data_IF_078825438340
#
_entry.id   IF_078825438340
#
_cell.length_a   1.000
_cell.length_b   1.000
_cell.length_c   1.000
_cell.angle_alpha   90.00
_cell.angle_beta   90.00
_cell.angle_gamma   90.00
#
_symmetry.space_group_name_H-M   'P 1'
#
loop_
_entity.id
_entity.type
_entity.pdbx_description
1 polymer ?
#
# COMPACT_ATOMS: atom_id res chain seq x y z
N UNK A 1 48.75 -18.77 -5.98
CA UNK A 1 48.42 -18.65 -4.79
C UNK A 1 47.08 -18.47 -5.36
N UNK A 2 46.29 -19.46 -4.96
CA UNK A 2 44.87 -20.08 -5.30
C UNK A 2 43.65 -19.50 -4.14
N UNK A 3 43.16 -18.60 -4.38
CA UNK A 3 41.85 -17.85 -3.83
C UNK A 3 40.77 -18.95 -3.90
N UNK A 4 40.82 -19.16 -3.01
CA UNK A 4 39.44 -20.10 -2.96
C UNK A 4 38.31 -19.40 -2.36
N UNK A 5 37.08 -19.18 -3.23
CA UNK A 5 36.19 -19.07 -2.58
C UNK A 5 35.20 -20.20 -1.73
N UNK A 6 35.02 -18.89 0.03
CA UNK A 6 34.55 -19.56 0.39
C UNK A 6 32.94 -19.07 0.49
N UNK A 7 31.91 -20.33 -0.03
CA UNK A 7 30.92 -20.04 -0.14
C UNK A 7 30.07 -19.67 2.14
N UNK A 8 29.72 -18.37 1.61
CA UNK A 8 28.95 -17.78 3.03
C UNK A 8 27.95 -18.66 3.21
N UNK A 9 26.98 -19.49 3.51
CA UNK A 9 25.91 -19.81 3.78
C UNK A 9 25.10 -18.58 4.60
N UNK A 10 24.17 -18.04 3.97
CA UNK A 10 23.27 -16.94 4.83
C UNK A 10 22.54 -18.00 5.77
N UNK A 11 22.24 -18.09 6.94
CA UNK A 11 21.09 -18.21 7.82
C UNK A 11 20.48 -17.03 7.49
N UNK A 12 19.19 -17.05 6.84
CA UNK A 12 18.24 -15.71 6.62
C UNK A 12 17.26 -16.83 7.65
N UNK A 13 16.81 -16.10 8.62
CA UNK A 13 15.62 -16.16 9.43
C UNK A 13 14.58 -15.68 8.99
N UNK A 14 13.82 -16.18 8.69
CA UNK A 14 12.24 -16.37 7.79
C UNK A 14 11.42 -15.57 8.80
N UNK A 15 11.67 -14.17 8.57
CA UNK A 15 10.62 -13.00 9.57
C UNK A 15 9.31 -13.36 8.22
N UNK A 16 7.93 -13.65 8.75
CA UNK A 16 7.01 -14.00 8.19
C UNK A 16 6.52 -12.82 7.26
N UNK A 17 7.29 -11.96 6.32
CA UNK A 17 6.70 -11.11 5.64
C UNK A 17 6.04 -11.10 4.74
N UNK A 18 4.53 -10.53 4.94
CA UNK A 18 3.25 -10.58 4.22
C UNK A 18 3.71 -9.58 2.69
N UNK A 19 4.13 -10.71 1.87
CA UNK A 19 4.23 -10.35 0.39
C UNK A 19 3.34 -9.74 -0.13
N UNK A 20 3.24 -9.04 -0.26
CA UNK A 20 2.21 -8.20 -1.27
C UNK A 20 0.94 -9.17 -1.92
N UNK A 21 -0.12 -9.53 -2.10
CA UNK A 21 -0.73 -9.93 -2.63
C UNK A 21 -0.77 -9.53 -4.61
N UNK A 22 -0.24 -10.23 -5.37
CA UNK A 22 -0.86 -10.21 -6.58
C UNK A 22 -1.59 -11.19 -6.50
N UNK A 23 -3.10 -10.44 -6.34
CA UNK A 23 -4.58 -10.99 -6.34
C UNK A 23 -5.18 -11.19 -7.61
N UNK A 24 -5.22 -12.49 -7.94
CA UNK A 24 -5.76 -12.80 -9.82
C UNK A 24 -7.34 -12.55 -9.43
N UNK A 25 -7.91 -11.74 -8.79
CA UNK A 25 -9.24 -11.25 -8.64
C UNK A 25 -9.89 -10.22 -9.61
N UNK A 26 -10.76 -11.33 -10.51
CA UNK A 26 -11.47 -10.15 -11.80
C UNK A 26 -11.82 -8.75 -11.05
N UNK A 27 -11.48 -7.52 -10.47
CA UNK A 27 -11.99 -6.59 -10.25
C UNK A 27 -11.90 -6.01 -11.34
N UNK A 28 -12.97 -5.42 -12.16
CA UNK A 28 -12.66 -4.26 -13.40
C UNK A 28 -11.63 -3.62 -13.19
N UNK A 29 -11.19 -3.65 -14.38
CA UNK A 29 -9.36 -2.85 -14.51
C UNK A 29 -10.14 -1.38 -14.76
N UNK A 30 -10.29 -0.51 -13.34
CA UNK A 30 -10.17 1.28 -13.73
C UNK A 30 -9.24 1.16 -14.57
N UNK A 31 -9.25 1.91 -15.88
CA UNK A 31 -8.21 2.69 -16.36
C UNK A 31 -7.39 3.48 -15.39
N UNK A 32 -5.93 3.20 -14.99
CA UNK A 32 -5.47 4.01 -14.47
C UNK A 32 -5.45 5.83 -14.82
N UNK A 33 -6.50 6.49 -14.19
CA UNK A 33 -6.16 7.69 -14.77
C UNK A 33 -5.35 8.56 -15.03
N UNK A 34 -5.07 9.49 -15.78
CA UNK A 34 -3.76 10.11 -15.45
C UNK A 34 -3.53 10.76 -14.43
N UNK A 35 -2.33 10.33 -13.87
CA UNK A 35 -1.82 10.62 -12.57
C UNK A 35 -2.20 12.23 -12.49
N UNK A 36 -2.40 12.24 -10.86
CA UNK A 36 -3.04 13.51 -10.44
C UNK A 36 -1.34 14.60 -10.52
N UNK A 37 -1.13 15.79 -10.93
CA UNK A 37 -0.34 16.45 -11.88
C UNK A 37 -0.08 17.64 -10.52
N UNK A 38 0.03 17.47 -9.44
CA UNK A 38 -0.54 17.80 -8.20
C UNK A 38 -0.64 17.58 -6.77
N UNK A 39 -0.19 15.74 -6.70
CA UNK A 39 -0.23 14.95 -5.60
C UNK A 39 0.78 15.59 -4.84
N UNK A 40 -0.33 15.58 -3.19
CA UNK A 40 0.55 15.85 -2.06
C UNK A 40 0.60 14.68 -1.25
N UNK A 41 2.24 14.17 -1.00
CA UNK A 41 2.44 13.16 -0.65
C UNK A 41 3.04 13.46 0.69
N UNK A 42 2.68 12.49 2.03
CA UNK A 42 2.87 12.67 3.32
C UNK A 42 3.85 11.57 3.77
N UNK A 43 4.61 11.58 4.30
CA UNK A 43 4.59 10.66 5.47
C UNK A 43 3.71 10.38 6.41
N UNK A 44 3.18 9.01 6.99
CA UNK A 44 3.02 8.93 7.65
C UNK A 44 3.25 8.18 8.93
N UNK A 45 3.33 7.12 8.40
CA UNK A 45 4.85 6.05 9.16
C UNK A 45 5.92 5.93 8.29
N UNK A 46 7.11 5.59 9.54
CA UNK A 46 6.91 5.73 10.60
C UNK A 46 6.60 7.71 10.82
N UNK A 47 6.61 8.06 12.36
CA UNK A 47 5.64 9.47 12.85
C UNK A 47 7.15 10.02 13.04
N UNK A 48 7.72 10.61 11.83
CA UNK A 48 9.09 11.93 12.45
C UNK A 48 8.74 12.93 12.85
N UNK A 49 9.03 13.74 13.52
CA UNK A 49 8.56 14.44 14.72
C UNK A 49 10.31 15.12 15.45
N UNK A 50 10.19 15.90 16.01
CA UNK A 50 10.85 16.92 16.94
C UNK A 50 11.41 16.19 18.01
N UNK A 51 11.28 14.79 18.18
CA UNK A 51 12.30 13.88 18.96
C UNK A 51 12.97 12.61 18.51
N UNK A 52 12.49 12.43 17.30
CA UNK A 52 13.11 12.06 16.34
C UNK A 52 13.73 11.97 15.31
N UNK A 53 13.75 13.28 14.66
CA UNK A 53 14.10 13.70 13.50
C UNK A 53 15.46 14.73 13.69
N UNK A 54 16.70 13.79 13.02
CA UNK A 54 18.26 14.15 13.20
C UNK A 54 18.23 15.70 12.37
N UNK A 55 18.82 16.60 12.98
CA UNK A 55 19.24 17.61 12.00
C UNK A 55 17.90 18.27 11.45
N UNK A 56 17.11 18.07 12.24
CA UNK A 56 15.75 18.74 11.65
C UNK A 56 15.71 20.55 10.99
N UNK A 57 16.77 21.44 11.22
CA UNK A 57 17.11 23.02 10.42
C UNK A 57 17.90 22.93 9.66
N UNK A 58 18.57 21.75 9.18
CA UNK A 58 19.85 21.73 8.13
C UNK A 58 18.20 21.04 7.21
N UNK A 59 17.75 20.51 7.67
CA UNK A 59 16.66 19.67 6.62
C UNK A 59 16.12 20.51 5.61
N UNK A 60 15.46 20.93 6.86
CA UNK A 60 14.66 22.33 5.86
C UNK A 60 15.15 23.33 5.48
N UNK A 61 16.53 23.84 5.32
CA UNK A 61 17.42 24.50 4.47
C UNK A 61 17.83 23.34 3.30
N UNK A 62 18.02 22.45 3.28
CA UNK A 62 18.06 21.83 2.17
C UNK A 62 17.18 21.98 1.21
N UNK A 63 15.58 21.50 1.84
CA UNK A 63 14.45 21.16 1.25
C UNK A 63 13.94 22.50 0.28
N UNK A 64 14.40 23.89 1.52
CA UNK A 64 13.80 24.87 0.89
C UNK A 64 14.78 25.28 -0.37
N UNK A 65 16.39 25.24 -0.08
CA UNK A 65 17.18 25.24 -1.36
C UNK A 65 16.75 24.66 -2.88
N UNK A 66 16.65 22.98 -2.41
CA UNK A 66 16.02 22.32 -3.52
C UNK A 66 14.73 22.53 -4.32
N UNK A 67 14.41 22.92 -3.96
CA UNK A 67 13.01 23.62 -4.19
C UNK A 67 13.31 25.12 -5.03
N UNK A 68 13.70 25.84 -4.35
CA UNK A 68 14.79 27.10 -5.17
C UNK A 68 15.22 26.75 -6.14
N UNK A 69 15.93 25.72 -6.39
CA UNK A 69 16.82 25.38 -7.68
C UNK A 69 16.05 24.77 -8.67
N UNK A 70 14.55 24.42 -8.49
CA UNK A 70 13.34 24.03 -9.59
C UNK A 70 13.60 22.29 -9.71
N UNK A 71 14.14 21.69 -8.32
CA UNK A 71 14.72 20.09 -8.74
C UNK A 71 13.35 19.35 -7.60
N UNK A 72 13.03 20.20 -6.84
CA UNK A 72 11.54 19.10 -6.67
C UNK A 72 10.44 20.53 -6.41
N UNK A 73 9.04 19.91 -6.32
CA UNK A 73 7.57 21.13 -6.23
C UNK A 73 7.98 21.28 -4.82
N UNK A 74 6.51 22.75 -4.84
CA UNK A 74 6.74 22.96 -3.67
C UNK A 74 6.34 22.58 -2.51
N UNK A 75 6.94 23.24 -1.12
CA UNK A 75 6.42 22.24 0.32
C UNK A 75 7.32 20.53 0.43
N UNK A 76 7.82 20.46 -0.72
CA UNK A 76 8.97 19.57 -0.18
C UNK A 76 9.39 19.31 1.15
N UNK A 77 9.14 18.43 1.65
CA UNK A 77 10.05 18.02 3.12
C UNK A 77 10.92 17.42 2.86
N UNK A 78 11.90 17.49 3.99
CA UNK A 78 13.47 16.71 4.02
C UNK A 78 13.05 15.96 5.59
N UNK A 79 13.65 14.77 5.70
CA UNK A 79 13.94 14.43 7.19
C UNK A 79 14.84 13.32 7.36
N UNK A 80 15.21 13.44 8.41
CA UNK A 80 16.23 12.62 8.91
C UNK A 80 16.20 11.75 9.84
N UNK A 81 16.22 10.23 10.04
CA UNK A 81 15.89 9.87 11.24
C UNK A 81 16.88 8.40 11.27
N UNK A 82 17.58 8.17 12.66
CA UNK A 82 18.39 6.94 13.11
C UNK A 82 17.73 5.88 13.05
N UNK A 83 17.57 4.67 12.52
CA UNK A 83 17.35 3.60 12.69
C UNK A 83 18.49 2.26 13.13
N UNK A 84 17.92 1.19 14.18
CA UNK A 84 19.39 -0.16 13.85
C UNK A 84 19.48 -0.52 12.41
N UNK A 85 20.70 -1.12 12.49
CA UNK A 85 21.21 -2.01 11.35
C UNK A 85 20.53 -3.04 11.70
N UNK A 86 20.15 -3.65 10.34
CA UNK A 86 19.55 -4.79 10.31
C UNK A 86 18.21 -5.13 10.20
N UNK A 87 17.68 -3.41 10.76
CA UNK A 87 16.09 -3.00 10.91
C UNK A 87 15.05 -3.47 9.74
N UNK A 88 13.81 -3.24 9.85
CA UNK A 88 12.89 -2.97 9.13
C UNK A 88 12.11 -2.09 9.52
N UNK A 89 11.71 -0.99 8.16
CA UNK A 89 10.88 0.06 8.50
C UNK A 89 10.15 -0.08 7.57
N UNK A 90 9.03 0.06 8.19
CA UNK A 90 7.60 0.18 7.12
C UNK A 90 7.54 1.52 7.05
N UNK A 91 7.86 2.14 5.65
CA UNK A 91 7.22 3.62 4.99
C UNK A 91 5.69 3.43 4.37
N UNK A 92 5.37 3.84 5.22
CA UNK A 92 3.32 4.39 5.04
C UNK A 92 3.45 6.00 4.30
N UNK A 93 2.88 6.15 3.06
CA UNK A 93 2.36 7.53 2.53
C UNK A 93 0.95 7.91 2.67
N UNK A 94 0.44 8.97 2.94
CA UNK A 94 -1.23 8.99 2.62
C UNK A 94 -0.81 10.23 1.18
N UNK A 95 -1.37 10.16 0.45
CA UNK A 95 -1.41 10.60 -0.80
C UNK A 95 -2.93 11.04 -1.13
N UNK A 96 -2.85 12.31 -1.27
CA UNK A 96 -3.92 13.55 -1.61
C UNK A 96 -4.28 14.25 -3.30
N UNK A 97 -5.13 14.47 -3.68
CA UNK A 97 -4.88 15.48 -4.49
C UNK A 97 -4.96 17.21 -3.97
N UNK A 98 -4.82 17.79 -4.91
CA UNK A 98 -4.78 19.22 -4.55
C UNK A 98 -5.92 19.72 -3.40
N UNK A 99 -6.90 19.46 -3.80
CA UNK A 99 -8.28 19.33 -2.81
C UNK A 99 -8.10 18.43 -1.72
N UNK A 100 -7.36 17.82 -1.06
CA UNK A 100 -7.00 17.35 -0.08
C UNK A 100 -7.82 15.83 -0.02
N UNK A 101 -8.67 15.38 -0.95
CA UNK A 101 -9.06 14.20 -1.33
C UNK A 101 -8.54 13.17 -1.54
N UNK A 102 -8.24 11.90 -1.30
CA UNK A 102 -7.96 10.83 -1.15
C UNK A 102 -7.30 10.33 -2.28
N UNK A 103 -6.39 10.25 -3.16
CA UNK A 103 -6.59 9.39 -4.64
C UNK A 103 -6.25 7.90 -3.91
N UNK A 104 -6.85 6.96 -4.07
CA UNK A 104 -7.57 5.51 -4.36
C UNK A 104 -6.69 5.00 -5.61
N UNK A 105 -6.15 3.59 -5.42
CA UNK A 105 -5.69 3.13 -6.71
C UNK A 105 -4.78 3.65 -7.34
N UNK A 106 -4.08 4.39 -6.88
CA UNK A 106 -3.18 5.10 -7.70
C UNK A 106 -1.58 4.31 -7.48
N UNK A 107 -1.10 4.09 -8.74
CA UNK A 107 0.39 4.38 -8.75
C UNK A 107 1.57 4.89 -8.24
N UNK A 108 1.43 4.39 -7.10
CA UNK A 108 2.87 5.40 -6.11
C UNK A 108 4.52 4.40 -6.28
N UNK A 109 5.47 5.22 -6.99
CA UNK A 109 6.95 4.90 -7.15
C UNK A 109 7.20 5.26 -6.25
N UNK A 110 8.61 4.54 -5.36
CA UNK A 110 9.28 4.90 -4.42
C UNK A 110 10.80 4.23 -4.92
N UNK A 111 11.11 5.78 -4.96
CA UNK A 111 12.59 5.56 -5.03
C UNK A 111 13.73 5.38 -4.09
N UNK A 112 14.52 4.34 -4.18
CA UNK A 112 15.29 3.74 -3.23
C UNK A 112 16.73 4.01 -3.47
N UNK A 113 17.69 4.80 -2.22
CA UNK A 113 19.10 5.18 -2.99
C UNK A 113 18.86 5.79 -3.26
N UNK A 114 18.23 7.08 -3.97
CA UNK A 114 18.00 8.09 -4.86
C UNK A 114 19.13 8.56 -5.50
N UNK A 115 19.30 8.68 -6.68
CA UNK A 115 20.19 9.33 -7.56
C UNK A 115 21.02 10.52 -6.38
N UNK A 116 21.65 11.21 -6.48
CA UNK A 116 22.74 12.36 -5.97
C UNK A 116 22.58 12.27 -4.35
N UNK A 117 21.85 11.22 -3.58
CA UNK A 117 21.76 11.19 -2.66
C UNK A 117 23.20 10.49 -1.97
N UNK A 118 24.18 9.80 -2.42
CA UNK A 118 25.11 9.44 -2.05
C UNK A 118 25.38 8.30 -1.08
N UNK A 119 23.87 7.76 -1.24
CA UNK A 119 23.19 6.38 -0.16
C UNK A 119 24.54 5.20 -0.47
N UNK A 120 24.54 4.64 0.80
CA UNK A 120 25.70 3.56 1.12
C UNK A 120 24.96 2.61 1.38
N UNK A 121 23.40 2.23 2.33
CA UNK A 121 22.94 1.21 2.59
C UNK A 121 22.78 0.21 1.90
N UNK A 122 22.26 -1.53 1.97
CA UNK A 122 22.19 -2.45 1.04
C UNK A 122 20.74 -2.90 1.91
N UNK A 123 20.06 -2.55 0.99
CA UNK A 123 18.38 -2.58 1.44
C UNK A 123 17.54 -3.70 0.27
N UNK A 124 16.82 -4.14 0.62
CA UNK A 124 16.00 -5.07 0.19
C UNK A 124 14.72 -3.91 0.01
N UNK A 125 13.46 -3.88 -0.70
CA UNK A 125 12.19 -3.56 -0.68
C UNK A 125 11.65 -4.68 -2.47
N UNK A 126 10.39 -5.22 -1.45
CA UNK A 126 10.02 -6.27 -1.97
C UNK A 126 11.03 -7.41 -2.63
N UNK A 127 11.32 -7.57 -4.31
CA UNK A 127 12.40 -8.22 -4.82
C UNK A 127 13.18 -7.66 -5.41
N UNK A 128 13.07 -6.05 -5.33
CA UNK A 128 14.59 -5.49 -5.62
C UNK A 128 15.56 -4.71 -4.67
N UNK A 129 16.74 -4.56 -4.86
CA UNK A 129 17.81 -4.97 -3.58
C UNK A 129 18.70 -3.26 -4.54
N UNK A 130 19.44 -2.64 -2.91
CA UNK A 130 20.48 -1.62 -3.63
C UNK A 130 21.42 -2.40 -3.56
N UNK A 131 22.62 -1.90 -4.14
CA UNK A 131 24.04 -2.35 -4.30
C UNK A 131 24.84 -1.79 -3.27
N UNK A 132 24.30 -0.66 -2.19
CA UNK A 132 24.89 -0.07 -1.23
C UNK A 132 26.38 0.72 -1.79
N UNK A 133 26.65 0.92 -2.86
CA UNK A 133 27.50 1.74 -3.93
C UNK A 133 26.85 3.03 -4.27
N UNK A 134 27.11 3.82 -4.41
CA UNK A 134 26.62 5.16 -4.47
C UNK A 134 26.87 5.35 -6.43
N UNK A 135 25.59 5.70 -6.77
CA UNK A 135 25.44 5.59 -8.61
C UNK A 135 25.69 7.32 -8.96
N UNK A 136 25.41 8.19 -8.28
CA UNK A 136 25.65 9.58 -8.59
C UNK A 136 24.16 10.19 -9.38
N UNK A 137 24.01 9.70 -10.50
CA UNK A 137 23.21 9.90 -11.48
C UNK A 137 21.68 8.68 -11.42
N UNK A 138 21.60 8.20 -10.93
CA UNK A 138 20.68 7.05 -10.71
C UNK A 138 20.41 6.44 -9.79
N UNK A 139 18.82 5.73 -9.31
CA UNK A 139 18.19 5.18 -8.37
C UNK A 139 19.22 4.12 -8.54
N UNK A 140 19.08 3.19 -7.56
CA UNK A 140 19.86 2.26 -7.14
C UNK A 140 18.50 0.89 -7.15
N UNK A 141 17.31 1.63 -6.74
CA UNK A 141 15.99 0.69 -6.78
C UNK A 141 14.66 1.44 -6.84
N UNK A 142 13.65 1.32 -7.75
CA UNK A 142 12.58 1.54 -7.65
C UNK A 142 11.48 0.55 -7.59
N UNK A 143 10.41 0.75 -6.72
CA UNK A 143 9.30 -0.23 -6.65
C UNK A 143 7.87 0.43 -6.25
N UNK A 144 6.97 0.09 -7.31
CA UNK A 144 5.73 0.86 -7.71
C UNK A 144 4.59 0.09 -6.66
N UNK A 145 3.62 0.34 -5.81
CA UNK A 145 2.48 -0.38 -4.99
C UNK A 145 1.55 0.97 -5.51
N UNK A 146 0.47 0.33 -4.76
CA UNK A 146 -0.97 1.61 -5.32
C UNK A 146 -1.19 1.47 -3.86
N UNK A 147 -2.17 2.89 -4.23
CA UNK A 147 -2.73 3.73 -2.65
C UNK A 147 -3.91 3.04 -2.47
N UNK A 148 -4.34 2.16 -1.17
CA UNK A 148 -5.76 1.87 -0.66
C UNK A 148 -6.68 2.68 -0.64
N UNK A 149 -8.27 2.57 0.12
CA UNK A 149 -9.37 3.08 -0.31
C UNK A 149 -8.98 4.48 0.85
N UNK A 150 -8.12 4.80 1.47
CA UNK A 150 -7.77 6.08 2.31
C UNK A 150 -6.24 6.67 1.36
N UNK A 151 -5.99 6.28 0.62
CA UNK A 151 -5.24 6.79 -0.21
C UNK A 151 -3.69 6.44 0.22
N UNK A 152 -3.58 5.39 1.19
CA UNK A 152 -2.49 5.04 1.69
C UNK A 152 -1.52 3.94 1.08
N UNK A 153 -0.48 4.03 1.02
CA UNK A 153 0.26 3.25 0.48
C UNK A 153 2.05 2.50 1.21
N UNK A 154 2.00 1.71 1.56
CA UNK A 154 3.26 1.48 2.06
C UNK A 154 4.14 0.16 1.76
N UNK A 155 5.62 0.43 1.98
CA UNK A 155 6.69 -0.18 1.54
C UNK A 155 7.70 -0.68 2.82
N UNK A 156 7.79 -2.04 2.65
CA UNK A 156 8.49 -2.72 3.99
C UNK A 156 9.83 -2.54 3.26
N UNK A 157 10.41 -1.38 4.24
CA UNK A 157 12.55 -1.57 3.67
C UNK A 157 12.99 -2.36 5.19
N UNK A 158 13.83 -3.51 4.27
CA UNK A 158 14.65 -4.33 4.84
C UNK A 158 15.84 -3.28 4.39
N UNK A 159 16.95 -2.95 5.96
CA UNK A 159 18.15 -3.29 5.87
C UNK A 159 18.56 -4.85 6.13
N UNK A 160 20.00 -4.85 4.82
CA UNK A 160 20.83 -6.07 4.53
C UNK A 160 22.14 -6.03 5.08
N UNK A 161 22.30 -4.61 5.79
CA UNK A 161 23.38 -4.32 6.17
C UNK A 161 24.00 -5.18 7.52
N UNK A 162 25.29 -5.29 7.91
CA UNK A 162 25.82 -6.15 9.34
C UNK A 162 26.80 -5.57 10.48
N UNK A 163 26.34 -5.50 11.39
CA UNK A 163 27.67 -5.03 12.27
C UNK A 163 29.29 -6.07 11.48
N UNK A 164 29.96 -5.29 11.81
CA UNK A 164 30.43 -4.02 12.18
C UNK A 164 30.30 -2.46 11.02
N UNK A 165 29.53 -2.97 9.99
CA UNK A 165 28.59 -1.80 9.42
C UNK A 165 27.85 -0.98 10.06
N UNK A 166 27.86 0.27 10.10
CA UNK A 166 27.14 1.31 10.60
C UNK A 166 27.63 2.32 11.58
N UNK A 167 27.00 3.13 11.54
CA UNK A 167 27.13 4.43 12.53
C UNK A 167 27.52 4.33 13.89
N UNK A 168 28.07 4.79 14.76
CA UNK A 168 27.38 4.48 16.18
C UNK A 168 26.33 5.23 16.70
N UNK A 169 25.60 4.71 17.34
CA UNK A 169 24.55 4.62 17.87
C UNK A 169 24.73 6.25 18.41
N UNK A 170 24.02 7.25 17.99
CA UNK A 170 23.93 8.69 18.54
C UNK A 170 22.83 8.50 20.36
N UNK A 171 23.63 9.71 21.12
CA UNK A 171 23.17 9.93 21.96
C UNK A 171 22.00 10.29 22.55
N UNK A 172 20.99 10.81 21.45
CA UNK A 172 19.64 11.18 21.02
C UNK A 172 19.84 11.26 19.50
N UNK A 173 17.97 10.55 19.37
CA UNK A 173 17.99 10.65 17.81
C UNK A 173 17.73 11.62 17.29
N UNK A 174 17.70 12.84 18.06
CA UNK A 174 17.75 14.37 17.38
C UNK A 174 19.25 15.32 16.72
N UNK A 175 20.11 14.21 17.64
CA UNK A 175 21.86 14.25 17.24
C UNK A 175 22.11 14.72 15.91
N UNK A 176 22.87 16.28 14.96
CA UNK A 176 23.46 15.90 14.05
C UNK A 176 23.64 14.14 13.15
N UNK A 177 23.59 14.63 11.84
CA UNK A 177 24.13 13.25 11.16
C UNK A 177 25.44 13.20 11.25
N UNK A 178 26.30 12.17 10.63
CA UNK A 178 27.99 12.48 10.21
C UNK A 178 27.71 13.49 8.40
N UNK A 179 29.13 13.78 8.77
CA UNK A 179 29.27 14.53 7.24
C UNK A 179 29.09 13.87 6.39
N UNK A 180 28.44 14.35 4.99
CA UNK A 180 28.45 13.95 3.60
C UNK A 180 29.92 13.35 3.29
N UNK A 181 30.22 11.85 3.18
CA UNK A 181 31.51 11.32 2.69
C UNK A 181 32.54 11.11 3.84
N UNK A 182 32.01 11.10 5.00
CA UNK A 182 32.44 9.90 6.03
C UNK A 182 32.34 8.79 5.61
N UNK A 183 33.32 8.01 5.96
CA UNK A 183 33.63 6.97 5.12
C UNK A 183 33.12 5.49 6.69
N UNK A 184 32.23 6.15 7.49
CA UNK A 184 31.02 5.56 8.01
C UNK A 184 30.01 5.96 7.97
N UNK A 185 29.52 6.83 7.67
CA UNK A 185 28.24 7.32 7.27
C UNK A 185 27.54 6.00 6.34
N UNK A 186 26.37 5.71 6.84
CA UNK A 186 25.90 4.73 6.45
C UNK A 186 24.63 5.23 6.36
N UNK A 187 23.66 5.63 5.00
CA UNK A 187 22.62 5.89 4.71
C UNK A 187 21.81 5.68 3.62
N UNK A 188 20.29 5.50 3.59
CA UNK A 188 19.60 5.75 2.60
C UNK A 188 18.72 6.73 2.40
N UNK A 189 18.61 7.25 1.42
CA UNK A 189 17.52 8.38 1.00
C UNK A 189 16.50 7.45 0.34
N UNK A 190 15.09 8.12 0.91
CA UNK A 190 14.16 7.67 -0.14
C UNK A 190 13.12 8.58 -0.72
N UNK A 191 12.24 8.62 -1.89
CA UNK A 191 11.45 9.29 -2.35
C UNK A 191 10.06 8.87 -2.67
N UNK A 192 9.02 8.91 -2.65
CA UNK A 192 7.49 8.81 -3.24
C UNK A 192 7.85 9.48 -4.27
N UNK A 193 6.91 9.00 -5.23
CA UNK A 193 6.77 9.68 -6.97
C UNK A 193 5.05 9.07 -7.42
N UNK A 194 4.34 10.21 -7.60
CA UNK A 194 3.16 10.06 -8.28
C UNK A 194 3.27 10.41 -9.65
N UNK A 195 3.53 11.79 -10.06
CA UNK A 195 3.86 12.09 -11.64
C UNK A 195 4.75 12.72 -11.84
N UNK A 196 5.91 12.91 -10.89
CA UNK A 196 7.29 13.51 -11.00
C UNK A 196 7.65 14.45 -9.94
N UNK A 197 8.62 14.45 -9.38
CA UNK A 197 9.44 15.07 -8.40
C UNK A 197 9.46 16.12 -8.44
N UNK A 198 9.21 17.39 -10.03
CA UNK A 198 9.00 18.69 -9.83
C UNK A 198 7.62 19.17 -9.54
N UNK A 199 6.61 17.87 -9.22
CA UNK A 199 4.98 18.14 -9.77
C UNK A 199 4.88 17.43 -8.76
N UNK A 200 5.09 16.64 -8.08
CA UNK A 200 4.83 15.80 -6.87
C UNK A 200 5.06 16.92 -5.62
N UNK A 201 4.24 17.30 -4.41
CA UNK A 201 4.37 18.07 -3.28
C UNK A 201 4.90 16.37 -2.16
N UNK A 202 6.03 16.39 -1.97
CA UNK A 202 6.54 14.87 -1.83
C UNK A 202 7.45 14.66 -0.46
N UNK A 203 8.08 13.98 0.39
CA UNK A 203 8.68 14.13 1.20
C UNK A 203 9.69 12.98 0.94
N UNK A 204 10.85 13.48 0.88
CA UNK A 204 12.29 12.49 1.09
C UNK A 204 12.68 12.41 2.84
N UNK A 205 12.50 11.00 2.69
CA UNK A 205 13.26 10.36 4.18
C UNK A 205 14.91 9.65 3.83
N UNK A 206 15.35 10.00 4.88
CA UNK A 206 16.85 9.79 4.96
C UNK A 206 17.12 8.93 6.22
N UNK A 207 17.33 7.21 5.95
CA UNK A 207 17.82 6.33 7.42
C UNK A 207 19.36 6.44 7.40
N UNK A 208 19.87 7.06 8.75
CA UNK A 208 20.68 6.92 8.97
C UNK A 208 21.02 5.30 9.37
N UNK A 209 21.72 4.57 9.24
CA UNK A 209 21.66 3.09 10.30
C UNK A 209 23.19 2.95 11.15
N UNK A 210 22.47 2.34 12.71
CA UNK A 210 23.05 2.81 13.61
C UNK A 210 23.33 1.33 14.03
N UNK A 211 24.74 0.48 14.46
CA UNK A 211 25.10 -0.10 15.31
C UNK A 211 24.62 -0.34 16.56
N UNK A 212 23.87 -1.05 17.36
CA UNK A 212 23.03 -0.88 18.32
C UNK A 212 24.19 -2.05 19.48
N UNK A 213 24.91 -1.41 20.40
CA UNK A 213 25.43 -2.36 20.89
C UNK A 213 25.36 -3.32 22.52
N UNK A 214 23.81 -2.99 22.69
CA UNK A 214 22.96 -3.51 23.43
C UNK A 214 21.31 -3.24 23.51
N UNK A 215 20.51 -4.35 22.62
CA UNK A 215 18.67 -3.76 23.18
C UNK A 215 18.47 -3.43 24.30
N UNK A 216 17.96 -2.20 24.25
CA UNK A 216 17.18 -1.80 25.69
C UNK A 216 15.63 -2.92 25.54
N UNK A 217 15.69 -3.02 27.04
CA UNK A 217 14.43 -4.24 27.52
C UNK A 217 13.16 -2.83 27.95
N UNK A 218 12.51 -3.15 27.05
CA UNK A 218 11.13 -2.10 27.73
C UNK A 218 9.99 -2.82 27.97
N UNK A 219 9.66 -2.21 29.04
CA UNK A 219 8.45 -2.62 30.03
C UNK A 219 7.12 -2.54 28.74
N UNK A 220 6.39 -3.83 28.58
CA UNK A 220 5.48 -3.64 28.09
C UNK A 220 4.51 -4.57 28.85
N UNK A 221 3.62 -3.62 30.23
CA UNK A 221 3.22 -4.68 30.81
C UNK A 221 1.39 -3.95 30.61
N UNK A 222 1.23 -2.54 30.51
CA UNK A 222 0.60 -1.78 30.02
C UNK A 222 0.88 -1.01 28.66
N UNK A 223 1.08 -1.94 27.34
CA UNK A 223 1.62 -1.21 26.25
C UNK A 223 0.47 -0.24 26.06
N UNK A 224 0.91 0.68 25.05
CA UNK A 224 0.22 1.62 24.41
C UNK A 224 0.17 0.93 22.79
N UNK A 225 -1.16 1.02 22.05
CA UNK A 225 -1.20 0.63 20.81
C UNK A 225 -2.17 1.58 20.01
N UNK A 226 -1.60 2.41 19.37
CA UNK A 226 -2.49 3.92 18.23
C UNK A 226 -2.23 3.83 17.26
N UNK A 227 -3.64 3.98 16.58
CA UNK A 227 -3.82 3.81 15.19
C UNK A 227 -2.80 4.95 14.21
N UNK A 228 -2.14 4.60 13.37
CA UNK A 228 -1.85 5.03 12.75
C UNK A 228 -2.05 5.71 11.62
N UNK A 229 -2.50 4.53 10.74
CA UNK A 229 -3.41 4.51 9.42
C UNK A 229 -4.44 3.52 9.41
N UNK A 230 -4.85 3.85 8.94
CA UNK A 230 -5.67 5.33 8.39
C UNK A 230 -5.32 6.37 9.56
N UNK A 231 -5.87 7.45 9.27
CA UNK A 231 -5.19 8.47 10.19
C UNK A 231 -6.85 9.65 10.21
N UNK A 232 -7.45 8.79 10.86
CA UNK A 232 -8.46 8.65 11.99
C UNK A 232 -8.99 10.21 12.45
N UNK A 233 -9.70 11.27 11.88
CA UNK A 233 -10.00 12.59 13.25
C UNK A 233 -11.21 12.28 12.82
N UNK A 234 -12.16 13.75 14.01
CA UNK A 234 -13.59 14.07 13.58
C UNK A 234 -14.10 14.76 12.33
N UNK A 235 -12.91 14.85 11.46
CA UNK A 235 -13.48 15.38 10.37
C UNK A 235 -14.03 14.06 9.16
N UNK A 236 -13.30 13.13 9.75
CA UNK A 236 -13.18 11.72 8.31
C UNK A 236 -13.71 10.55 9.04
N UNK A 237 -14.33 10.79 10.69
CA UNK A 237 -14.57 9.49 11.12
C UNK A 237 -15.75 9.71 12.43
N UNK A 238 -16.37 8.82 12.90
CA UNK A 238 -17.27 9.09 13.83
C UNK A 238 -16.37 8.47 15.12
N UNK A 239 -16.32 9.33 15.92
CA UNK A 239 -15.77 8.98 17.68
C UNK A 239 -16.80 8.40 18.45
N UNK A 240 -16.71 7.30 18.76
CA UNK A 240 -17.72 6.75 19.49
C UNK A 240 -17.38 6.46 21.20
N UNK A 241 -17.34 7.49 21.97
CA UNK A 241 -17.18 8.32 23.04
C UNK A 241 -18.18 7.23 24.29
N UNK A 242 -19.32 6.97 23.70
CA UNK A 242 -20.58 5.74 24.04
C UNK A 242 -20.15 5.29 24.08
N UNK A 243 -19.62 4.50 23.26
CA UNK A 243 -18.79 2.88 23.52
C UNK A 243 -17.52 2.96 24.06
N UNK A 244 -16.89 3.69 24.02
CA UNK A 244 -15.39 3.92 24.91
C UNK A 244 -15.88 3.40 26.22
N UNK A 245 -16.70 4.42 27.11
CA UNK A 245 -17.41 4.78 28.12
C UNK A 245 -17.89 3.20 28.43
N UNK A 246 -18.82 2.61 27.53
CA UNK A 246 -19.62 1.55 27.52
C UNK A 246 -18.60 0.39 28.23
N UNK A 247 -17.41 0.23 27.40
CA UNK A 247 -16.37 -0.96 27.17
C UNK A 247 -15.22 -0.81 28.38
N UNK A 248 -14.65 0.71 28.61
CA UNK A 248 -13.82 0.74 29.54
C UNK A 248 -14.38 0.72 30.83
N UNK A 249 -15.52 1.80 31.13
CA UNK A 249 -15.88 2.27 32.46
C UNK A 249 -17.06 0.80 33.22
N UNK A 250 -17.97 1.14 32.22
CA UNK A 250 -19.25 0.25 32.51
C UNK A 250 -19.24 -1.02 32.83
N UNK A 251 -18.36 -1.49 31.47
CA UNK A 251 -17.74 -3.20 31.61
C UNK A 251 -16.50 -3.80 32.23
N UNK A 252 -15.57 -2.75 32.05
CA UNK A 252 -14.19 -3.23 32.42
C UNK A 252 -13.96 -4.00 31.34
N UNK A 253 -14.44 -4.49 29.87
CA UNK A 253 -13.65 -4.98 29.17
C UNK A 253 -12.33 -5.26 28.17
N UNK A 254 -12.28 -3.59 28.59
CA UNK A 254 -10.72 -2.72 27.87
C UNK A 254 -10.39 -1.91 28.94
N UNK A 255 -9.19 -1.82 28.90
CA UNK A 255 -7.95 -0.45 29.66
C UNK A 255 -9.07 0.91 29.67
N UNK A 256 -8.90 1.49 30.30
CA UNK A 256 -8.96 2.72 30.41
C UNK A 256 -8.32 3.41 29.47
N UNK A 257 -8.76 4.23 28.19
CA UNK A 257 -8.03 5.03 27.40
C UNK A 257 -7.78 4.81 25.94
N UNK A 258 -8.84 3.42 26.02
CA UNK A 258 -9.35 2.95 24.62
C UNK A 258 -10.00 4.06 23.73
N UNK A 259 -9.60 4.57 22.74
CA UNK A 259 -10.40 5.00 21.43
C UNK A 259 -11.03 4.04 20.50
N UNK A 260 -12.18 4.70 20.29
CA UNK A 260 -13.32 3.98 19.29
C UNK A 260 -13.45 4.35 18.11
N UNK A 261 -13.29 4.23 17.08
CA UNK A 261 -13.62 5.35 15.52
C UNK A 261 -14.35 4.14 14.81
N UNK A 262 -15.51 4.67 14.21
CA UNK A 262 -16.19 4.06 13.30
C UNK A 262 -15.67 4.56 11.97
N UNK A 263 -15.04 4.15 10.81
CA UNK A 263 -15.00 4.69 9.72
C UNK A 263 -15.64 3.70 8.23
N UNK A 264 -15.79 4.50 6.91
CA UNK A 264 -16.31 4.16 5.75
C UNK A 264 -15.41 3.91 4.79
N UNK A 265 -15.68 2.55 4.17
CA UNK A 265 -14.93 2.63 2.94
C UNK A 265 -15.95 1.75 1.74
N UNK A 266 -15.64 1.77 0.33
CA UNK A 266 -16.30 0.76 -0.03
C UNK A 266 -15.91 -0.53 -0.25
N UNK A 267 -17.16 -1.22 -0.56
CA UNK A 267 -16.99 -2.72 -0.86
C UNK A 267 -15.76 -3.31 -1.67
N UNK A 268 -14.93 -4.02 -1.59
CA UNK A 268 -13.68 -4.89 -2.02
C UNK A 268 -12.50 -3.79 -2.02
N UNK A 269 -12.67 -2.92 -1.10
CA UNK A 269 -11.30 -1.67 -0.66
C UNK A 269 -10.49 -2.64 -0.28
N UNK A 270 -9.11 -2.52 -0.58
CA UNK A 270 -7.95 -2.37 0.79
C UNK A 270 -8.05 -1.77 1.43
N UNK A 271 -7.59 -2.08 2.81
CA UNK A 271 -7.42 -1.18 3.90
C UNK A 271 -5.66 -1.39 4.86
N UNK A 272 -4.97 -0.36 4.59
CA UNK A 272 -3.38 -0.41 5.27
C UNK A 272 -3.90 -0.01 6.81
N UNK A 273 -3.88 -0.89 7.37
CA UNK A 273 -3.79 -0.90 9.40
C UNK A 273 -1.88 -0.98 9.46
N UNK A 274 -1.92 0.31 9.96
CA UNK A 274 -0.56 0.87 10.72
C UNK A 274 -0.98 1.36 12.33
N UNK A 275 -0.13 0.34 13.18
CA UNK A 275 -0.20 0.84 15.05
C UNK A 275 1.19 1.04 15.11
N UNK A 276 1.24 2.41 15.87
CA UNK A 276 2.53 2.35 16.71
C UNK A 276 2.43 1.83 18.11
N UNK A 277 3.27 0.56 18.62
CA UNK A 277 3.36 0.55 20.08
C UNK A 277 4.49 0.67 20.57
N UNK A 278 3.74 1.48 21.84
CA UNK A 278 4.88 1.69 23.08
C UNK A 278 4.71 1.08 24.11
N UNK A 279 5.82 1.03 25.31
CA UNK A 279 6.10 0.29 26.24
C UNK A 279 4.86 1.17 27.37
N UNK A 280 5.03 0.74 28.39
CA UNK A 280 4.22 1.23 29.67
C UNK A 280 4.52 2.79 29.97
N UNK A 281 5.40 3.34 29.31
CA UNK A 281 5.87 5.24 29.44
C UNK A 281 4.36 5.92 28.37
N UNK A 282 4.16 4.77 27.67
CA UNK A 282 3.71 5.72 26.22
C UNK A 282 4.46 6.10 25.47
N UNK A 283 5.62 6.04 25.70
CA UNK A 283 6.59 6.80 24.92
C UNK A 283 7.66 5.75 24.01
N UNK A 284 8.28 4.92 24.58
CA UNK A 284 9.55 4.46 24.09
C UNK A 284 9.06 3.15 23.44
N UNK A 285 9.43 3.43 22.00
CA UNK A 285 8.93 2.42 21.33
C UNK A 285 9.46 0.39 21.34
N UNK A 286 8.27 -0.29 21.41
CA UNK A 286 8.29 -1.69 21.26
C UNK A 286 8.64 -2.36 20.30
N UNK A 287 10.09 -2.37 19.52
CA UNK A 287 10.42 -2.93 18.55
C UNK A 287 10.29 -4.68 18.68
N UNK A 288 9.82 -5.39 17.75
CA UNK A 288 10.33 -6.71 17.52
C UNK A 288 9.14 -7.68 18.12
N UNK A 289 8.29 -6.76 18.86
CA UNK A 289 6.81 -7.17 19.26
C UNK A 289 5.73 -7.91 18.90
N UNK A 290 5.56 -8.85 18.82
CA UNK A 290 4.06 -9.92 18.37
C UNK A 290 2.73 -8.64 18.38
N UNK A 291 1.94 -8.50 17.69
CA UNK A 291 0.57 -8.10 17.84
C UNK A 291 -0.07 -9.10 16.72
N UNK A 292 -1.47 -9.03 17.56
CA UNK A 292 -2.44 -9.91 17.48
C UNK A 292 -3.56 -8.65 17.10
N UNK A 293 -3.99 -8.89 15.59
CA UNK A 293 -4.93 -8.23 15.02
C UNK A 293 -6.25 -9.01 15.26
N UNK A 294 -7.35 -9.04 15.90
CA UNK A 294 -8.66 -9.74 16.35
C UNK A 294 -9.41 -8.72 14.98
N UNK A 295 -10.37 -9.79 13.95
CA UNK A 295 -10.95 -9.30 13.07
C UNK A 295 -12.09 -9.67 12.84
N UNK A 296 -13.00 -8.97 12.35
CA UNK A 296 -14.89 -9.15 13.10
C UNK A 296 -14.42 -9.88 14.39
N UNK A 297 -14.27 -9.05 15.37
CA UNK A 297 -13.84 -9.25 16.82
C UNK A 297 -15.28 -10.35 17.20
N UNK A 298 -15.18 -11.23 18.66
CA UNK A 298 -16.38 -11.72 19.13
C UNK A 298 -16.67 -10.88 19.97
N UNK A 299 -18.26 -10.82 19.73
CA UNK A 299 -19.30 -10.25 20.33
C UNK A 299 -19.34 -8.68 19.89
N UNK A 300 -18.90 -8.62 18.69
CA UNK A 300 -19.48 -7.16 17.67
C UNK A 300 -20.08 -7.15 16.60
N UNK A 301 -20.55 -8.44 16.62
CA UNK A 301 -21.96 -8.38 15.60
C UNK A 301 -21.28 -8.04 13.93
N UNK A 302 -19.87 -8.12 14.25
CA UNK A 302 -19.57 -7.70 12.66
C UNK A 302 -19.91 -9.07 11.42
N UNK A 303 -19.69 -8.80 10.51
CA UNK A 303 -20.10 -9.54 9.38
C UNK A 303 -19.90 -9.46 8.19
N UNK A 304 -18.62 -8.38 8.11
CA UNK A 304 -17.87 -8.44 6.45
C UNK A 304 -16.54 -9.16 6.01
N UNK A 305 -16.82 -9.97 5.33
CA UNK A 305 -15.73 -10.20 4.35
C UNK A 305 -14.28 -9.95 4.49
N UNK A 306 -13.71 -10.31 5.63
CA UNK A 306 -12.14 -9.87 4.89
C UNK A 306 -10.98 -10.75 5.63
N UNK A 307 -10.11 -10.50 4.29
CA UNK A 307 -8.67 -11.35 4.51
C UNK A 307 -7.52 -10.07 3.94
N UNK A 308 -6.17 -10.80 4.77
CA UNK A 308 -4.97 -10.70 4.61
C UNK A 308 -4.40 -11.34 2.97
N UNK A 309 -5.14 -12.06 2.54
CA UNK A 309 -4.57 -12.70 1.50
C UNK A 309 -4.54 -14.62 1.75
N UNK A 310 -3.97 -14.81 3.28
CA UNK A 310 -3.87 -16.12 3.97
C UNK A 310 -5.02 -16.70 4.66
N UNK A 311 -5.11 -15.82 5.48
CA UNK A 311 -6.49 -16.15 6.47
C UNK A 311 -7.70 -14.86 5.86
N UNK A 312 -8.85 -15.55 6.27
CA UNK A 312 -10.05 -14.56 6.04
C UNK A 312 -10.96 -15.07 7.47
N UNK A 313 -11.79 -14.09 7.60
CA UNK A 313 -12.92 -14.01 8.22
C UNK A 313 -13.89 -15.45 8.29
N UNK A 314 -14.07 -16.01 9.08
CA UNK A 314 -14.89 -17.44 9.52
C UNK A 314 -16.49 -16.92 9.76
N UNK A 315 -17.27 -16.78 8.88
CA UNK A 315 -18.65 -16.61 9.78
C UNK A 315 -19.26 -17.59 10.20
N UNK A 316 -18.83 -19.12 10.11
CA UNK A 316 -19.21 -20.44 11.15
C UNK A 316 -19.02 -20.28 12.68
N UNK A 317 -17.65 -19.25 12.66
CA UNK A 317 -17.46 -19.37 14.30
C UNK A 317 -18.46 -17.94 15.26
N UNK A 318 -19.41 -19.41 15.80
CA UNK A 318 -19.98 -18.83 17.32
C UNK A 318 -19.52 -17.45 17.95
N UNK A 319 -19.54 -16.19 17.14
CA UNK A 319 -18.91 -14.61 18.18
C UNK A 319 -19.70 -14.59 19.55
N UNK A 320 -20.52 -15.05 19.68
CA UNK A 320 -21.52 -14.91 21.17
C UNK A 320 -20.76 -16.31 22.10
N UNK A 321 -19.83 -16.91 21.46
CA UNK A 321 -19.17 -17.54 22.39
C UNK A 321 -17.52 -17.40 22.86
N UNK A 322 -17.42 -16.08 22.56
CA UNK A 322 -16.17 -15.35 22.09
C UNK A 322 -14.84 -15.74 21.49
N UNK A 323 -15.52 -16.44 20.39
CA UNK A 323 -14.88 -16.39 19.17
C UNK A 323 -14.16 -15.48 18.39
N UNK A 324 -13.26 -15.04 17.91
CA UNK A 324 -13.33 -13.78 16.56
C UNK A 324 -13.15 -14.80 15.03
N UNK A 325 -13.72 -14.47 14.28
CA UNK A 325 -13.61 -14.72 13.06
C UNK A 325 -12.59 -14.88 12.29
N UNK A 326 -11.42 -13.77 12.61
CA UNK A 326 -9.93 -13.86 12.25
C UNK A 326 -9.00 -13.31 13.32
N UNK A 327 -8.09 -14.62 13.21
CA UNK A 327 -6.84 -13.73 14.49
C UNK A 327 -5.69 -13.55 13.27
N UNK A 328 -5.37 -11.91 12.92
CA UNK A 328 -3.78 -11.92 12.16
C UNK A 328 -2.76 -11.66 13.69
N UNK A 329 -1.79 -12.09 13.02
CA UNK A 329 -0.34 -11.95 13.87
C UNK A 329 0.65 -10.68 12.58
N UNK A 330 1.08 -9.89 13.65
CA UNK A 330 2.54 -8.77 12.98
C UNK A 330 3.38 -8.93 14.27
N UNK A 331 4.39 -8.24 13.65
CA UNK A 331 5.69 -8.49 14.71
C UNK A 331 6.03 -6.47 14.28
N UNK A 332 6.04 -5.96 15.31
CA UNK A 332 6.92 -4.67 15.15
C UNK A 332 7.89 -3.99 14.93
N UNK A 333 8.19 -3.22 14.04
CA UNK A 333 9.57 -2.65 13.50
C UNK A 333 10.19 -2.35 14.21
N UNK A 334 11.54 -1.79 13.49
CA UNK A 334 12.16 -1.48 14.65
C UNK A 334 11.93 0.15 15.43
N UNK A 335 10.77 0.41 14.81
CA UNK A 335 10.00 1.99 15.65
C UNK A 335 9.12 1.71 16.62
N UNK A 336 8.87 0.23 16.48
CA UNK A 336 7.80 0.04 17.37
C UNK A 336 6.30 0.13 16.27
N UNK A 337 6.52 0.24 14.71
CA UNK A 337 5.24 -0.08 14.10
C UNK A 337 4.73 -1.43 13.80
N UNK A 338 4.02 -1.55 13.70
CA UNK A 338 2.99 -3.00 13.22
C UNK A 338 2.23 -2.79 11.74
N UNK A 339 2.15 -3.35 11.04
CA UNK A 339 1.58 -3.32 9.47
C UNK A 339 0.55 -4.52 9.58
N UNK A 340 -0.64 -4.33 8.90
CA UNK A 340 -1.65 -5.35 8.37
C UNK A 340 -2.34 -4.56 7.44
N UNK A 341 -1.99 -5.59 6.36
CA UNK A 341 -2.85 -5.13 5.14
C UNK A 341 -4.01 -5.73 4.89
N UNK A 342 -5.29 -5.54 4.73
CA UNK A 342 -6.61 -6.13 4.75
C UNK A 342 -7.16 -6.00 3.40
N UNK A 343 -7.98 -6.71 2.85
CA UNK A 343 -8.96 -6.74 1.70
C UNK A 343 -10.51 -7.17 2.42
N UNK A 344 -11.22 -5.76 2.12
CA UNK A 344 -12.61 -6.71 2.22
C UNK A 344 -13.10 -7.27 0.63
N UNK A 345 -13.78 -8.43 0.65
CA UNK A 345 -14.32 -9.53 -0.13
C UNK A 345 -15.82 -9.48 -0.44
N UNK A 346 -16.21 -8.45 0.22
CA UNK A 346 -17.77 -8.33 0.27
C UNK A 346 -17.99 -7.71 -1.26
N UNK A 347 -19.34 -8.44 -1.83
CA UNK A 347 -19.50 -7.85 -3.12
C UNK A 347 -20.88 -6.96 -2.95
N UNK A 348 -21.45 -6.86 -1.45
CA UNK A 348 -22.61 -5.90 -1.42
C UNK A 348 -22.17 -5.56 -0.22
N UNK A 349 -22.74 -4.37 -0.20
CA UNK A 349 -22.43 -3.36 1.65
C UNK A 349 -23.85 -2.67 1.52
N UNK A 350 -23.22 -2.01 3.00
CA UNK A 350 -24.79 -0.85 3.06
C UNK A 350 -24.81 0.24 2.39
N UNK A 351 -25.88 0.69 2.80
CA UNK A 351 -26.14 2.36 1.47
C UNK A 351 -24.85 3.44 1.97
N UNK A 352 -24.24 3.69 0.65
CA UNK A 352 -23.58 4.97 0.88
C UNK A 352 -23.98 6.27 1.86
N UNK A 353 -22.63 6.48 2.64
CA UNK A 353 -22.97 7.40 4.10
C UNK A 353 -23.45 8.59 3.10
N UNK A 354 -23.89 9.83 3.62
CA UNK A 354 -24.28 11.32 2.70
C UNK A 354 -22.66 11.59 2.94
N UNK A 355 -21.85 11.37 4.14
CA UNK A 355 -20.66 12.32 4.58
C UNK A 355 -20.11 11.03 5.96
N UNK A 356 -18.92 11.56 6.02
CA UNK A 356 -18.12 10.47 6.60
C UNK A 356 -18.23 9.97 8.12
N UNK A 357 -19.21 11.39 8.43
CA UNK A 357 -19.61 11.58 9.71
C UNK A 357 -21.08 11.03 9.90
N UNK A 358 -22.00 10.20 8.62
CA UNK A 358 -23.11 9.95 8.82
C UNK A 358 -23.11 8.68 10.18
N UNK A 359 -24.17 8.55 10.93
CA UNK A 359 -24.30 7.83 11.79
C UNK A 359 -24.38 6.39 10.80
N UNK A 360 -23.77 5.58 11.92
CA UNK A 360 -23.74 4.32 11.39
C UNK A 360 -24.67 3.58 11.51
N UNK A 361 -25.73 2.48 10.79
CA UNK A 361 -26.82 1.90 10.78
C UNK A 361 -26.36 0.93 11.86
N UNK A 362 -27.36 1.13 12.65
CA UNK A 362 -27.76 -0.12 13.98
C UNK A 362 -27.77 -1.11 13.22
N UNK A 363 -28.63 -1.65 12.09
CA UNK A 363 -29.11 -2.64 11.43
C UNK A 363 -28.83 -3.03 10.59
N UNK A 364 -28.41 -4.06 9.80
CA UNK A 364 -28.30 -4.39 8.40
C UNK A 364 -27.18 -4.07 7.44
N UNK A 365 -26.38 -3.52 8.64
CA UNK A 365 -24.39 -2.28 7.94
C UNK A 365 -23.98 -3.83 7.67
N UNK A 366 -23.12 -3.68 7.19
CA UNK A 366 -21.99 -4.35 6.51
C UNK A 366 -20.59 -4.01 6.64
N UNK A 367 -20.13 -4.78 7.98
CA UNK A 367 -19.03 -4.07 9.25
C UNK A 367 -18.15 -5.12 9.42
N UNK A 368 -16.95 -4.69 10.09
CA UNK A 368 -15.97 -4.97 10.65
C UNK A 368 -14.69 -4.36 11.84
N UNK A 369 -15.42 -4.62 13.11
CA UNK A 369 -14.52 -4.38 14.31
C UNK A 369 -13.21 -5.31 14.71
N UNK A 370 -12.63 -4.41 14.67
CA UNK A 370 -11.23 -4.54 14.72
C UNK A 370 -9.99 -4.20 15.85
N UNK A 371 -9.47 -5.19 16.48
CA UNK A 371 -8.73 -4.36 17.64
C UNK A 371 -7.52 -5.14 17.68
N UNK A 372 -6.76 -4.48 18.26
CA UNK A 372 -4.72 -5.01 18.23
C UNK A 372 -4.64 -5.55 19.81
N UNK A 373 -4.01 -6.35 19.84
CA UNK A 373 -3.39 -7.15 20.97
C UNK A 373 -2.42 -7.45 21.27
N UNK A 374 -1.83 -7.33 22.71
CA UNK A 374 -0.44 -8.14 22.93
C UNK A 374 -0.47 -8.71 24.30
N UNK A 375 -1.16 -8.14 25.45
CA UNK A 375 -1.07 -8.65 26.71
C UNK A 375 -2.45 -9.03 26.86
N UNK A 376 -3.42 -8.06 26.39
CA UNK A 376 -5.37 -8.60 26.71
C UNK A 376 -5.65 -7.28 26.45
N UNK A 377 -7.34 -7.45 25.89
CA UNK A 377 -7.63 -5.81 25.86
C UNK A 377 -7.82 -5.17 27.03
N UNK A 378 -8.21 -5.51 28.41
CA UNK A 378 -8.41 -5.43 29.56
C UNK A 378 -7.72 -4.23 30.28
N UNK A 379 -5.96 -4.72 29.50
CA UNK A 379 -4.95 -4.12 30.06
C UNK A 379 -3.58 -3.53 28.81
N UNK A 380 -4.32 -3.21 27.57
CA UNK A 380 -3.49 -2.79 26.26
C UNK A 380 -4.49 -1.67 26.21
N UNK A 381 -3.60 -0.27 26.29
CA UNK A 381 -4.37 0.81 26.02
C UNK A 381 -4.64 0.94 24.52
N UNK A 382 -5.29 0.77 24.04
CA UNK A 382 -5.54 0.44 22.19
C UNK A 382 -6.47 1.49 21.75
N UNK A 383 -6.31 1.66 20.28
CA UNK A 383 -7.49 2.11 19.03
C UNK A 383 -8.07 0.85 18.86
N UNK A 384 -9.14 0.95 18.95
CA UNK A 384 -10.02 0.13 17.95
C UNK A 384 -10.91 0.77 16.90
N UNK A 385 -10.72 0.16 15.72
CA UNK A 385 -11.23 0.73 14.78
C UNK A 385 -13.05 -0.47 13.99
N UNK A 386 -13.69 0.23 13.28
CA UNK A 386 -14.75 -0.42 13.19
C UNK A 386 -15.23 0.68 11.39
N UNK A 387 -14.81 -0.53 10.59
CA UNK A 387 -14.81 -0.06 9.10
C UNK A 387 -16.46 -1.01 8.66
N UNK A 388 -17.37 0.01 8.28
CA UNK A 388 -18.79 -0.35 7.36
C UNK A 388 -18.24 0.19 6.05
N UNK A 389 -18.58 -0.89 5.61
CA UNK A 389 -18.23 -1.35 4.18
C UNK A 389 -19.63 -1.09 3.20
N UNK A 390 -19.67 0.42 2.60
CA UNK A 390 -20.67 0.52 1.79
C UNK A 390 -20.74 0.12 0.17
N UNK A 391 -21.92 -0.22 -0.45
CA UNK A 391 -22.24 -0.73 -2.05
C UNK A 391 -21.09 0.50 -3.24
N UNK A 392 -20.47 0.41 -3.54
CA UNK A 392 -20.00 1.01 -4.93
C UNK A 392 -21.33 0.69 -5.82
N UNK A 393 -21.63 1.76 -6.70
CA UNK A 393 -22.51 2.16 -7.75
C UNK A 393 -21.25 1.16 -8.88
N UNK A 394 -21.66 0.03 -9.90
CA UNK A 394 -20.82 -0.45 -10.70
C UNK A 394 -21.23 0.04 -11.71
N UNK A 395 -20.45 0.98 -12.11
CA UNK A 395 -20.38 1.15 -13.35
C UNK A 395 -20.36 0.56 -14.00
N UNK A 396 -21.99 0.52 -15.21
CA UNK A 396 -21.56 -0.74 -16.17
C UNK A 396 -20.56 -0.92 -16.91
N UNK A 397 -19.85 -2.17 -16.96
CA UNK A 397 -18.65 -2.52 -17.74
C UNK A 397 -19.24 -1.97 -19.79
N UNK A 398 -18.23 -1.25 -19.95
CA UNK A 398 -18.36 -1.05 -21.57
C UNK A 398 -17.57 -1.89 -22.09
N UNK A 399 -18.29 -2.48 -23.11
CA UNK A 399 -17.48 -2.99 -23.88
C UNK A 399 -15.93 -2.52 -24.56
N UNK A 400 -14.71 -3.04 -24.83
CA UNK A 400 -13.55 -2.43 -25.03
C UNK A 400 -13.04 -3.67 -26.57
N UNK A 401 -12.84 -2.85 -27.60
CA UNK A 401 -12.27 -3.67 -28.89
C UNK A 401 -10.87 -2.85 -29.28
N UNK A 402 -10.11 -4.17 -29.51
CA UNK A 402 -8.75 -3.73 -30.15
C UNK A 402 -8.14 -4.03 -31.18
N UNK A 403 -8.02 -3.94 -32.18
CA UNK A 403 -7.62 -4.81 -33.59
C UNK A 403 -6.22 -4.51 -33.77
N UNK A 404 -5.68 -5.22 -34.11
CA UNK A 404 -4.30 -5.87 -34.43
C UNK A 404 -3.93 -7.12 -35.61
N UNK A 405 -3.37 -6.74 -36.71
CA UNK A 405 -2.98 -7.76 -37.59
C UNK A 405 -1.39 -8.50 -37.51
N UNK A 406 -1.53 -9.78 -37.88
CA UNK A 406 -0.55 -10.41 -37.55
C UNK A 406 -0.17 -11.07 -38.90
N UNK A 407 0.98 -11.37 -39.20
CA UNK A 407 1.38 -12.45 -40.42
C UNK A 407 2.28 -14.11 -39.89
N UNK A 408 1.86 -15.11 -40.28
CA UNK A 408 2.37 -15.98 -40.30
C UNK A 408 2.24 -17.13 -41.54
N UNK A 409 3.69 -17.84 -41.62
CA UNK A 409 3.90 -18.93 -42.61
C UNK A 409 2.97 -19.91 -42.52
N UNK A 410 1.55 -20.30 -43.18
CA UNK A 410 1.13 -21.87 -42.98
C UNK A 410 1.24 -22.86 -44.15
N UNK A 411 1.87 -23.28 -44.21
CA UNK A 411 2.31 -24.54 -45.29
C UNK A 411 2.67 -23.63 -46.30
N UNK A 412 3.40 -23.58 -46.58
CA UNK A 412 4.54 -22.84 -47.07
C UNK A 412 3.84 -20.79 -48.52
N UNK A 413 2.45 -20.85 -47.03
CA UNK A 413 2.02 -19.70 -47.76
C UNK A 413 2.16 -18.75 -46.67
N UNK A 414 2.09 -17.30 -47.11
CA UNK A 414 2.14 -16.16 -46.07
C UNK A 414 0.49 -16.00 -45.93
N UNK A 415 -0.09 -16.31 -44.15
CA UNK A 415 -1.43 -15.87 -44.01
C UNK A 415 -1.67 -14.54 -42.97
N UNK A 416 -2.39 -13.66 -43.55
CA UNK A 416 -2.32 -11.91 -42.68
C UNK A 416 -3.76 -12.64 -41.94
N UNK A 417 -3.53 -12.47 -40.34
CA UNK A 417 -4.72 -12.63 -39.29
C UNK A 417 -5.09 -11.41 -38.54
N UNK A 418 -6.26 -10.99 -38.67
CA UNK A 418 -6.66 -9.78 -38.04
C UNK A 418 -7.40 -10.06 -36.67
N UNK A 419 -6.61 -10.04 -35.38
CA UNK A 419 -7.24 -10.80 -34.57
C UNK A 419 -7.71 -9.24 -33.47
N UNK A 420 -9.13 -9.57 -33.32
CA UNK A 420 -9.91 -8.47 -32.57
C UNK A 420 -10.11 -8.66 -31.36
N UNK A 421 -8.93 -7.96 -30.06
CA UNK A 421 -9.63 -8.22 -28.59
C UNK A 421 -10.55 -7.55 -28.14
N UNK A 422 -11.90 -8.51 -27.71
CA UNK A 422 -12.94 -7.87 -27.22
C UNK A 422 -13.10 -8.27 -25.81
N UNK A 423 -13.19 -7.33 -24.77
CA UNK A 423 -12.82 -7.11 -23.26
C UNK A 423 -14.71 -6.62 -22.71
N UNK A 424 -14.68 -7.12 -21.63
CA UNK A 424 -16.35 -6.30 -20.61
C UNK A 424 -17.49 -6.88 -21.76
N UNK A 425 -17.59 -7.96 -22.84
CA UNK A 425 -18.97 -8.43 -23.15
C UNK A 425 -19.36 -9.72 -23.36
N UNK A 426 -18.48 -10.27 -21.93
CA UNK A 426 -19.06 -11.44 -21.74
C UNK A 426 -20.84 -11.59 -21.70
N UNK A 427 -21.52 -12.96 -22.85
CA UNK A 427 -23.02 -12.92 -22.83
C UNK A 427 -23.54 -12.56 -24.17
N UNK A 428 -22.34 -11.52 -24.75
CA UNK A 428 -22.82 -10.52 -25.93
C UNK A 428 -22.57 -11.14 -27.00
N UNK A 429 -22.99 -10.50 -28.03
CA UNK A 429 -22.95 -10.67 -29.47
C UNK A 429 -22.02 -9.68 -30.41
N UNK A 430 -20.82 -9.90 -30.90
CA UNK A 430 -20.47 -8.55 -31.92
C UNK A 430 -21.06 -8.86 -33.31
N UNK A 431 -21.48 -7.97 -33.71
CA UNK A 431 -21.42 -8.07 -34.83
C UNK A 431 -20.55 -7.00 -35.59
N UNK A 432 -19.62 -7.81 -36.69
CA UNK A 432 -17.73 -7.96 -37.24
C UNK A 432 -18.24 -7.47 -38.60
N UNK A 433 -17.36 -6.35 -38.69
CA UNK A 433 -17.14 -5.47 -40.36
C UNK A 433 -16.09 -5.32 -40.55
N UNK A 434 -14.80 -6.15 -41.60
CA UNK A 434 -13.81 -5.77 -41.86
C UNK A 434 -13.86 -5.49 -43.37
N UNK A 435 -13.27 -4.59 -43.77
CA UNK A 435 -12.79 -4.03 -45.33
C UNK A 435 -12.15 -5.67 -46.23
N UNK A 436 -12.69 -5.70 -47.43
CA UNK A 436 -13.02 -7.33 -48.28
C UNK A 436 -13.17 -7.98 -47.29
N UNK A 437 -14.02 -8.29 -46.08
CA UNK A 437 -14.33 -9.79 -45.62
C UNK A 437 -16.29 -9.35 -46.19
N UNK A 438 -16.89 -10.68 -46.07
CA UNK A 438 -18.00 -10.62 -46.59
C UNK A 438 -19.09 -10.25 -45.09
N UNK A 439 -20.31 -8.95 -45.83
CA UNK A 439 -20.83 -8.53 -44.62
C UNK A 439 -21.75 -9.21 -44.07
N UNK A 440 -21.76 -9.42 -42.92
CA UNK A 440 -23.16 -9.63 -41.90
C UNK A 440 -22.68 -10.84 -40.69
N UNK A 441 -21.14 -10.68 -40.51
CA UNK A 441 -20.07 -11.74 -39.46
C UNK A 441 -20.39 -11.24 -38.23
N UNK A 442 -21.05 -12.52 -37.41
CA UNK A 442 -21.12 -11.79 -36.27
C UNK A 442 -20.48 -13.43 -35.21
N UNK A 443 -19.98 -12.80 -33.56
CA UNK A 443 -19.70 -14.15 -33.15
C UNK A 443 -20.02 -13.61 -31.51
N UNK A 444 -20.41 -14.44 -30.65
CA UNK A 444 -20.76 -15.11 -29.37
C UNK A 444 -19.37 -14.33 -28.80
N UNK A 445 -19.19 -13.85 -27.75
CA UNK A 445 -18.55 -13.36 -26.77
C UNK A 445 -19.09 -14.24 -25.29
N UNK A 446 -17.76 -15.11 -24.86
CA UNK A 446 -17.94 -16.43 -24.01
C UNK A 446 -17.13 -16.12 -23.00
N UNK A 447 -16.59 -15.36 -22.83
CA UNK A 447 -15.31 -14.97 -21.96
C UNK A 447 -15.46 -13.37 -22.31
N UNK A 448 -14.61 -12.88 -20.63
CA UNK A 448 -14.37 -11.59 -20.46
C UNK A 448 -13.52 -11.10 -20.82
N UNK A 449 -12.53 -11.85 -21.74
CA UNK A 449 -11.55 -11.02 -22.69
C UNK A 449 -11.21 -12.24 -23.93
N UNK A 450 -12.04 -12.07 -25.09
CA UNK A 450 -11.98 -13.12 -25.97
C UNK A 450 -11.22 -12.51 -27.52
N UNK A 451 -10.50 -13.26 -28.04
CA UNK A 451 -9.96 -12.55 -29.16
C UNK A 451 -10.68 -13.57 -30.37
N UNK A 452 -10.77 -12.84 -31.49
CA UNK A 452 -11.79 -13.08 -32.56
C UNK A 452 -10.89 -12.83 -33.48
N UNK A 453 -10.76 -14.03 -34.66
CA UNK A 453 -9.45 -13.82 -35.26
C UNK A 453 -10.17 -14.05 -37.11
N UNK A 454 -9.71 -13.12 -37.48
CA UNK A 454 -10.37 -13.31 -39.04
C UNK A 454 -8.87 -13.20 -40.43
N UNK A 455 -8.81 -14.02 -41.09
CA UNK A 455 -7.98 -13.72 -42.84
C UNK A 455 -8.38 -13.09 -43.60
N UNK A 456 -7.00 -12.15 -43.65
CA UNK A 456 -7.93 -10.69 -44.50
C UNK A 456 -6.05 -11.14 -45.30
N UNK A 457 -6.90 -9.89 -46.16
CA UNK A 457 -5.68 -9.64 -47.37
C UNK A 457 -4.61 -8.26 -47.01
N UNK A 458 -3.86 -8.06 -47.22
CA UNK A 458 -2.88 -6.99 -47.40
C UNK A 458 -3.37 -5.90 -47.33
N UNK A 459 -2.82 -4.34 -47.03
CA UNK A 459 -3.28 -2.66 -46.73
C UNK A 459 -4.44 -2.42 -46.32
N UNK A 460 -4.76 -1.27 -46.06
CA UNK A 460 -5.46 -0.53 -45.03
C UNK A 460 -7.08 -1.26 -44.64
N UNK A 461 -7.03 -1.75 -43.61
CA UNK A 461 -8.41 -2.15 -43.38
C UNK A 461 -9.09 -1.25 -42.09
N UNK A 462 -10.57 -1.13 -42.32
CA UNK A 462 -11.09 -0.39 -41.55
C UNK A 462 -11.89 -2.01 -40.76
N UNK A 463 -12.03 -1.94 -39.77
CA UNK A 463 -12.66 -2.73 -38.68
C UNK A 463 -13.57 -2.14 -37.86
N UNK A 464 -14.76 -2.30 -37.76
CA UNK A 464 -16.24 -1.95 -37.18
C UNK A 464 -16.53 -2.90 -36.49
N UNK A 465 -16.80 -2.71 -35.03
CA UNK A 465 -17.32 -4.10 -33.92
C UNK A 465 -18.15 -3.16 -33.26
N UNK A 466 -19.73 -3.95 -33.62
CA UNK A 466 -21.00 -3.24 -32.62
C UNK A 466 -21.24 -4.50 -32.09
N UNK A 467 -21.63 -3.70 -30.49
CA UNK A 467 -22.31 -4.59 -29.19
C UNK A 467 -23.21 -3.99 -29.13
N UNK A 468 -24.16 -4.26 -28.46
CA UNK A 468 -25.31 -3.66 -28.00
C UNK A 468 -25.96 -2.11 -28.69
N UNK A 469 -25.36 -2.08 -30.03
CA UNK A 469 -25.67 -1.09 -31.03
C UNK A 469 -24.64 -0.18 -30.28
N UNK A 470 -23.77 0.02 -29.99
CA UNK A 470 -22.78 0.46 -29.93
C UNK A 470 -21.42 -0.01 -30.62
N UNK A 471 -20.89 1.07 -32.40
CA UNK A 471 -19.53 0.70 -32.80
C UNK A 471 -18.64 1.46 -32.05
N UNK A 472 -17.62 0.30 -32.45
CA UNK A 472 -16.04 0.21 -31.99
C UNK A 472 -15.82 0.31 -33.61
N UNK A 473 -15.00 1.52 -33.76
CA UNK A 473 -13.78 1.37 -35.25
C UNK A 473 -12.40 1.56 -35.01
N UNK A 474 -11.87 1.07 -35.44
CA UNK A 474 -10.52 1.15 -35.95
C UNK A 474 -9.91 0.95 -37.42
N UNK A 475 -8.77 1.37 -37.67
CA UNK A 475 -8.06 1.41 -39.34
C UNK A 475 -6.76 1.04 -38.56
N UNK A 476 -6.41 -0.64 -39.67
CA UNK A 476 -5.26 -0.93 -39.24
C UNK A 476 -4.80 -1.23 -40.50
N UNK A 477 -3.30 -1.12 -40.98
CA UNK A 477 -2.68 -1.47 -41.94
C UNK A 477 -1.85 -2.91 -42.31
N UNK A 478 -2.62 -3.35 -42.87
CA UNK A 478 -1.97 -4.80 -43.07
C UNK A 478 -0.49 -4.78 -44.01
N UNK A 479 0.73 -5.33 -43.17
CA UNK A 479 1.95 -5.15 -44.18
C UNK A 479 2.12 -6.60 -44.73
#
# INVERSE_FOLDING_TARGET
>A
MKISWMKVKAVVATTALATGIASTGLVPAHAAGTPPQDAVITLISPVLDATNTADSAKNLALGEYWVSMKWYGEGLVFQRAYVPIGSTVNLTYHVVDKNGQPVVNQDVMLRVNKGYSISTSMLQVDNSFTSGVDKQLVDQANVTHKTDAFGNVTFAIIDLDKAPLGEKKPAKLTDPTLPDGDLTDLHSQMLPQVAGQMVDHSVITEFHYYTDSSPEVVPATHPTIRLVSPGLTDTNSIHREDLEKKFTVENTWYAPGLHFRQVYAPVGSKLTLVYQVTGDDGKTPLANTKVKLHVNKAYSGSNASITDGKTATDATKDSTQGNDQALLEGTTDALGFVLFDLKNTDVNGEAKPATPLTAAPTTGGTFSQIFPEITGGATDIADMVEFHFYGVPVAPLVPAVTAKATKATVKGKTVYTMNITVKNANGKTAAVSITGLKAGLSASITSASQVLKYVVTKGKKTVKITIDGKSYTSTVVVK
#
